data_IF_132356908158
#
_entry.id   IF_132356908158
#
_cell.length_a   1.000
_cell.length_b   1.000
_cell.length_c   1.000
_cell.angle_alpha   90.00
_cell.angle_beta   90.00
_cell.angle_gamma   90.00
#
_symmetry.space_group_name_H-M   'P 1'
#
loop_
_entity.id
_entity.type
_entity.pdbx_description
1 polymer ?
#
# COMPACT_ATOMS: atom_id res chain seq x y z
N UNK A 1 -3.66 -13.22 -4.16
CA UNK A 1 -4.54 -13.92 -4.98
C UNK A 1 -6.10 -13.23 -5.05
N UNK A 2 -6.09 -12.37 -6.37
CA UNK A 2 -7.35 -11.34 -6.35
C UNK A 2 -8.84 -12.05 -6.08
N UNK A 3 -9.31 -11.85 -4.89
CA UNK A 3 -10.90 -12.81 -4.65
C UNK A 3 -11.62 -11.64 -5.63
N UNK A 4 -12.53 -11.96 -5.89
CA UNK A 4 -14.03 -11.36 -6.65
C UNK A 4 -14.30 -10.36 -5.90
N UNK A 5 -14.44 -10.42 -4.61
CA UNK A 5 -14.46 -9.17 -3.66
C UNK A 5 -13.42 -8.21 -3.57
N UNK A 6 -12.18 -8.35 -3.84
CA UNK A 6 -11.41 -7.54 -4.13
C UNK A 6 -11.60 -7.18 -5.15
N UNK A 7 -12.02 -7.69 -6.75
CA UNK A 7 -11.95 -7.17 -7.67
C UNK A 7 -13.19 -5.45 -8.00
N UNK A 8 -14.71 -6.47 -7.13
CA UNK A 8 -15.63 -5.54 -7.10
C UNK A 8 -15.51 -4.43 -6.49
N UNK A 9 -14.47 -4.25 -5.00
CA UNK A 9 -13.94 -3.46 -4.21
C UNK A 9 -13.43 -2.05 -4.93
N UNK A 10 -12.58 -2.75 -6.35
CA UNK A 10 -11.70 -1.64 -7.21
C UNK A 10 -12.38 -0.72 -8.02
N UNK A 11 -13.57 -1.81 -8.57
CA UNK A 11 -14.22 -1.54 -9.46
C UNK A 11 -15.15 -0.16 -9.34
N UNK A 12 -15.80 -0.81 -8.05
CA UNK A 12 -16.58 0.44 -7.18
C UNK A 12 -16.26 1.54 -7.04
N UNK A 13 -15.05 1.39 -6.42
CA UNK A 13 -13.73 2.86 -6.25
C UNK A 13 -13.67 3.78 -7.73
N UNK A 14 -13.07 2.93 -8.97
CA UNK A 14 -12.55 3.44 -9.85
C UNK A 14 -14.18 4.03 -10.78
N UNK A 15 -15.41 3.46 -10.56
CA UNK A 15 -16.81 4.08 -10.42
C UNK A 15 -16.84 5.77 -10.04
N UNK A 16 -16.64 5.23 -8.37
CA UNK A 16 -16.77 6.60 -7.59
C UNK A 16 -16.20 7.62 -7.99
N UNK A 17 -14.42 7.24 -8.85
CA UNK A 17 -13.29 8.08 -8.81
C UNK A 17 -14.30 9.03 -10.31
N UNK A 18 -14.83 8.32 -11.18
CA UNK A 18 -15.01 8.88 -12.49
C UNK A 18 -16.53 9.73 -11.96
N UNK A 19 -17.56 9.05 -10.95
CA UNK A 19 -18.68 10.30 -10.96
C UNK A 19 -17.92 11.09 -10.12
N UNK A 20 -16.97 11.76 -9.36
CA UNK A 20 -16.08 13.10 -9.04
C UNK A 20 -15.33 13.31 -9.52
N UNK A 21 -15.56 13.75 -10.97
CA UNK A 21 -14.62 14.27 -11.69
C UNK A 21 -13.25 13.84 -12.79
N UNK A 22 -12.96 12.40 -12.06
CA UNK A 22 -11.43 12.24 -12.23
C UNK A 22 -11.96 11.35 -13.60
N UNK A 23 -10.85 11.34 -14.94
CA UNK A 23 -11.03 10.77 -16.12
C UNK A 23 -9.55 9.71 -16.36
N UNK A 24 -9.88 9.19 -17.37
CA UNK A 24 -8.99 8.02 -17.52
C UNK A 24 -8.52 6.93 -16.62
N UNK A 25 -9.73 6.98 -15.80
CA UNK A 25 -9.63 5.64 -14.65
C UNK A 25 -9.19 4.63 -14.96
N UNK A 26 -8.17 4.37 -14.31
CA UNK A 26 -7.34 2.35 -15.01
C UNK A 26 -7.02 1.79 -13.44
N UNK A 27 -8.22 0.58 -13.83
CA UNK A 27 -7.18 -0.19 -12.47
C UNK A 27 -5.90 -0.84 -13.29
N UNK A 28 -5.14 -1.11 -12.55
CA UNK A 28 -3.69 -1.80 -12.76
C UNK A 28 -2.92 -3.13 -11.89
N UNK A 29 -2.43 -3.04 -12.28
CA UNK A 29 -1.20 -4.60 -11.70
C UNK A 29 -0.41 -3.33 -10.28
N UNK A 30 0.35 -2.59 -11.45
CA UNK A 30 1.50 -1.66 -10.54
C UNK A 30 1.45 -0.50 -10.93
N UNK A 31 2.39 0.67 -10.05
CA UNK A 31 2.69 0.38 -8.77
C UNK A 31 1.25 0.55 -7.76
N UNK A 32 0.20 0.92 -8.25
CA UNK A 32 -0.59 0.37 -7.24
C UNK A 32 -1.98 0.05 -8.06
N UNK A 33 -2.84 -0.19 -7.32
CA UNK A 33 -3.71 -0.72 -7.73
C UNK A 33 -4.72 0.12 -8.83
N UNK A 34 -4.98 1.73 -8.95
CA UNK A 34 -5.73 2.49 -9.46
C UNK A 34 -5.02 4.02 -9.83
N UNK A 35 -4.85 4.12 -11.22
CA UNK A 35 -4.20 5.55 -11.45
C UNK A 35 -5.36 5.85 -11.90
N UNK A 36 -5.79 7.51 -12.00
CA UNK A 36 -6.39 8.34 -12.42
C UNK A 36 -6.65 9.84 -12.69
N UNK A 37 -6.80 10.46 -13.25
CA UNK A 37 -6.14 12.15 -13.64
C UNK A 37 -7.87 12.78 -13.50
N UNK A 38 -6.84 14.01 -12.55
CA UNK A 38 -8.24 15.00 -12.55
C UNK A 38 -7.32 16.53 -12.43
N UNK A 39 -7.55 17.20 -13.38
CA UNK A 39 -7.13 18.50 -13.63
C UNK A 39 -5.75 18.47 -14.49
N UNK A 40 -5.37 17.19 -15.36
CA UNK A 40 -4.59 17.20 -15.91
C UNK A 40 -3.35 16.26 -15.14
N UNK A 41 -3.20 16.17 -13.98
CA UNK A 41 -2.73 15.52 -12.80
C UNK A 41 -2.73 13.70 -12.60
N UNK A 42 -2.12 13.13 -12.39
CA UNK A 42 -1.89 11.67 -12.27
C UNK A 42 -1.81 11.58 -10.53
N UNK A 43 -3.33 10.71 -10.30
CA UNK A 43 -3.26 10.37 -9.03
C UNK A 43 -3.02 8.94 -9.00
N UNK A 44 -2.69 8.21 -7.63
CA UNK A 44 -2.43 6.96 -7.87
C UNK A 44 -3.21 6.72 -6.00
N UNK A 45 -3.96 5.27 -6.62
CA UNK A 45 -4.74 4.84 -5.38
C UNK A 45 -4.36 3.42 -4.85
N UNK A 46 -3.98 3.05 -3.74
CA UNK A 46 -3.67 1.77 -3.45
C UNK A 46 -5.15 1.49 -2.45
N UNK A 47 -5.88 0.25 -2.95
CA UNK A 47 -7.03 -0.14 -2.53
C UNK A 47 -7.14 -1.56 -1.64
N UNK A 48 -7.62 -1.16 -0.07
CA UNK A 48 -7.56 -2.15 0.83
C UNK A 48 -8.97 -2.52 1.14
N UNK A 49 -9.55 -3.61 0.58
CA UNK A 49 -10.96 -3.77 0.92
C UNK A 49 -11.89 -5.11 2.22
N UNK A 50 -12.28 -4.52 2.66
CA UNK A 50 -13.10 -5.06 4.00
C UNK A 50 -14.28 -5.34 4.17
N UNK A 51 -14.80 -6.65 4.52
CA UNK A 51 -16.10 -6.77 4.99
C UNK A 51 -16.40 -6.62 6.69
N UNK A 52 -15.43 -6.23 7.36
CA UNK A 52 -15.40 -5.88 8.72
C UNK A 52 -16.09 -4.65 9.27
N UNK A 53 -17.14 -4.40 10.26
CA UNK A 53 -17.67 -3.70 10.27
C UNK A 53 -17.37 -2.78 11.38
N UNK A 54 -16.60 -2.84 12.10
CA UNK A 54 -15.87 -1.94 13.24
C UNK A 54 -14.48 -1.38 13.13
N UNK A 55 -13.34 -2.47 12.58
CA UNK A 55 -11.88 -1.88 12.73
C UNK A 55 -11.17 -3.16 11.55
N UNK A 56 -10.59 -2.35 11.14
CA UNK A 56 -9.68 -3.59 9.97
C UNK A 56 -8.44 -2.60 10.41
N UNK A 57 -7.60 -4.38 10.06
CA UNK A 57 -6.73 -4.81 10.49
C UNK A 57 -5.71 -5.15 9.49
N UNK A 58 -4.74 -4.63 8.52
CA UNK A 58 -4.23 -5.23 6.83
C UNK A 58 -2.54 -4.61 7.13
N UNK A 59 -2.44 -4.81 6.05
CA UNK A 59 -0.63 -4.65 5.84
C UNK A 59 -0.71 -3.65 4.18
N UNK A 60 0.02 -3.07 4.26
CA UNK A 60 0.93 -2.17 3.22
C UNK A 60 1.99 -2.68 2.86
N UNK A 61 2.28 -3.12 1.59
CA UNK A 61 4.02 -3.49 1.83
C UNK A 61 4.76 -2.52 1.41
N UNK A 62 6.27 -2.60 1.30
CA UNK A 62 7.34 -1.47 1.21
C UNK A 62 7.08 -0.73 -0.13
N UNK A 63 6.62 -1.70 -1.38
CA UNK A 63 6.72 -1.44 -2.46
C UNK A 63 5.13 -0.46 -2.55
N UNK A 64 4.55 -0.39 -2.01
CA UNK A 64 3.20 0.63 -1.59
C UNK A 64 3.64 1.85 -0.90
N UNK A 65 4.51 1.59 -0.13
CA UNK A 65 4.62 2.79 0.70
C UNK A 65 5.99 3.75 -0.14
N UNK A 66 6.52 3.21 -0.94
CA UNK A 66 7.72 3.35 -1.77
C UNK A 66 6.98 4.65 -2.67
N UNK A 67 5.55 4.02 -3.20
CA UNK A 67 5.06 4.73 -4.32
C UNK A 67 4.47 5.95 -3.25
N UNK A 68 3.35 5.63 -2.18
CA UNK A 68 3.23 6.89 -1.55
C UNK A 68 4.21 7.86 -1.08
N UNK A 69 5.40 7.38 -0.64
CA UNK A 69 5.92 8.48 -0.15
C UNK A 69 6.75 9.81 -1.27
N UNK A 70 7.01 8.74 -2.13
CA UNK A 70 7.63 8.98 -4.02
C UNK A 70 6.27 10.06 -4.11
N UNK A 71 5.22 9.86 -4.01
CA UNK A 71 3.96 10.58 -4.28
C UNK A 71 3.06 11.01 -3.88
N UNK A 72 3.68 12.04 -2.43
CA UNK A 72 2.67 12.36 -1.06
C UNK A 72 1.39 12.82 -1.50
N UNK A 73 1.23 14.18 -2.27
CA UNK A 73 0.24 15.00 -3.04
C UNK A 73 -0.80 14.29 -3.68
N UNK A 74 -0.36 13.29 -4.04
CA UNK A 74 -0.95 12.39 -5.40
C UNK A 74 -1.05 10.79 -5.22
N UNK A 75 -0.88 11.08 -4.00
CA UNK A 75 -1.40 9.34 -3.39
C UNK A 75 -2.17 9.17 -2.35
N UNK A 76 -3.33 8.35 -2.11
CA UNK A 76 -3.78 7.93 -1.51
C UNK A 76 -4.15 6.47 -0.88
N UNK A 77 -4.15 5.98 0.02
CA UNK A 77 -4.38 4.93 0.62
C UNK A 77 -6.05 4.66 0.80
N UNK A 78 -6.99 3.96 0.00
CA UNK A 78 -8.31 3.29 0.64
C UNK A 78 -8.99 2.59 0.84
N UNK A 79 -9.39 2.75 1.87
CA UNK A 79 -9.92 1.39 2.74
C UNK A 79 -11.52 1.71 2.23
N UNK A 80 -11.64 0.22 1.31
CA UNK A 80 -13.17 0.40 0.58
C UNK A 80 -14.00 -1.49 1.56
N UNK A 81 -14.93 -0.25 2.73
CA UNK A 81 -15.55 -1.10 3.57
C UNK A 81 -16.91 -1.94 2.54
N UNK A 82 -17.43 -2.81 2.14
CA UNK A 82 -18.27 -3.69 1.83
C UNK A 82 -19.60 -3.99 2.81
N UNK A 83 -20.52 -3.39 2.77
CA UNK A 83 -21.64 -3.49 3.36
C UNK A 83 -23.10 -4.14 2.37
N UNK A 84 -23.52 -5.11 2.51
CA UNK A 84 -24.63 -5.19 1.97
C UNK A 84 -24.94 -4.74 0.87
N UNK A 85 -24.34 -5.16 -0.62
CA UNK A 85 -24.34 -4.39 -1.49
C UNK A 85 -23.93 -2.84 -2.00
N UNK A 86 -23.62 -2.32 -0.38
CA UNK A 86 -23.20 -0.97 -0.80
C UNK A 86 -21.81 -1.06 -0.50
N UNK A 87 -21.14 0.06 -1.09
CA UNK A 87 -19.50 0.46 -0.50
C UNK A 87 -19.49 1.22 0.28
N UNK A 88 -18.63 1.88 1.12
CA UNK A 88 -18.15 3.28 1.72
C UNK A 88 -16.81 3.37 1.55
N UNK A 89 -16.37 4.51 1.29
CA UNK A 89 -14.92 4.53 0.77
C UNK A 89 -14.14 5.70 2.22
N UNK A 90 -12.69 4.94 2.52
CA UNK A 90 -12.31 5.73 2.89
C UNK A 90 -11.15 6.23 3.16
N UNK A 91 -10.99 7.30 2.81
CA UNK A 91 -9.68 7.59 1.70
C UNK A 91 -8.60 8.51 2.62
N UNK A 92 -7.47 8.20 2.78
CA UNK A 92 -6.10 8.91 3.77
C UNK A 92 -4.79 9.16 2.84
N UNK A 93 -4.41 10.09 3.14
CA UNK A 93 -3.06 10.84 2.69
C UNK A 93 -1.76 9.91 2.89
N UNK A 94 -0.95 9.45 2.78
CA UNK A 94 0.15 8.95 3.11
C UNK A 94 0.47 8.92 4.71
N UNK A 95 0.51 10.53 5.04
CA UNK A 95 0.97 10.55 6.51
C UNK A 95 -0.70 9.92 7.43
N UNK A 96 -1.92 10.73 6.68
CA UNK A 96 -3.02 10.02 7.49
C UNK A 96 -2.96 8.71 7.91
N UNK A 97 -2.43 8.13 6.74
CA UNK A 97 -2.33 6.55 6.96
C UNK A 97 -1.20 6.05 7.59
N UNK A 98 -0.55 6.75 7.56
CA UNK A 98 0.64 6.31 8.86
C UNK A 98 0.20 6.91 10.17
N UNK A 99 -0.45 7.47 10.81
CA UNK A 99 -1.26 7.86 11.85
C UNK A 99 -1.85 6.53 12.37
N UNK A 100 -2.06 5.96 11.66
CA UNK A 100 -2.73 4.19 11.80
C UNK A 100 -1.79 3.17 11.75
N UNK A 101 -0.76 3.06 11.61
CA UNK A 101 0.05 2.58 11.10
C UNK A 101 0.86 1.75 12.13
N UNK A 102 1.86 1.05 12.43
CA UNK A 102 2.95 0.45 13.29
C UNK A 102 3.66 -0.32 12.41
N UNK A 103 5.02 -0.03 12.74
CA UNK A 103 6.52 -0.86 12.31
C UNK A 103 6.53 -1.81 13.01
N UNK A 104 6.47 -2.87 12.49
CA UNK A 104 7.09 -3.98 13.81
C UNK A 104 8.38 -4.18 13.96
N UNK A 105 9.12 -4.72 14.94
CA UNK A 105 10.56 -4.54 14.78
C UNK A 105 11.32 -5.43 13.39
N UNK A 106 12.50 -4.92 12.43
CA UNK A 106 12.43 -5.57 11.65
C UNK A 106 13.79 -6.96 12.03
N UNK A 107 13.74 -7.97 11.72
CA UNK A 107 14.78 -9.62 11.85
C UNK A 107 15.06 -9.60 10.40
N UNK A 108 16.61 -9.51 10.41
CA UNK A 108 17.60 -10.23 9.22
C UNK A 108 17.22 -11.73 9.31
N UNK A 109 16.69 -12.47 8.68
CA UNK A 109 17.11 -14.10 8.92
C UNK A 109 18.49 -14.78 8.02
N UNK A 110 19.15 -15.59 8.93
CA UNK A 110 20.64 -16.39 8.10
C UNK A 110 20.26 -17.76 8.50
N UNK A 111 20.46 -18.32 7.95
CA UNK A 111 20.91 -19.77 7.11
C UNK A 111 22.33 -20.30 6.98
N UNK A 112 22.84 -20.58 7.79
CA UNK A 112 24.54 -20.92 7.53
C UNK A 112 24.65 -22.40 8.22
N UNK A 113 25.01 -22.98 6.71
CA UNK A 113 25.43 -24.97 6.77
C UNK A 113 26.83 -24.84 7.21
N UNK A 114 26.80 -24.96 8.84
CA UNK A 114 27.81 -25.49 9.66
C UNK A 114 28.53 -26.34 9.20
N UNK A 115 28.52 -27.02 8.00
CA UNK A 115 29.45 -28.21 8.01
C UNK A 115 30.12 -27.89 6.78
N UNK A 116 29.63 -26.67 6.23
CA UNK A 116 30.29 -26.06 4.64
C UNK A 116 30.93 -24.42 5.55
N UNK A 117 31.82 -24.70 6.78
CA UNK A 117 32.63 -23.12 6.99
C UNK A 117 32.93 -22.04 6.27
N UNK A 118 33.27 -22.45 5.24
CA UNK A 118 33.64 -21.56 4.03
C UNK A 118 32.67 -21.24 2.72
N UNK A 119 31.59 -21.63 3.16
CA UNK A 119 30.63 -21.46 1.61
C UNK A 119 29.30 -21.02 2.00
N UNK A 120 29.23 -19.84 1.87
CA UNK A 120 28.32 -19.12 2.23
C UNK A 120 26.69 -19.36 1.51
N UNK A 121 26.14 -19.47 1.60
CA UNK A 121 24.41 -19.51 0.80
C UNK A 121 24.26 -18.10 0.34
N UNK A 122 24.46 -17.57 -0.37
CA UNK A 122 24.60 -15.94 -0.86
C UNK A 122 22.84 -16.03 -1.51
N UNK A 123 21.82 -15.13 -0.14
CA UNK A 123 20.34 -15.25 -0.30
C UNK A 123 20.30 -14.16 -1.68
N UNK A 124 20.29 -14.47 -2.86
CA UNK A 124 20.13 -13.58 -3.68
C UNK A 124 18.16 -12.90 -3.61
N UNK A 125 17.71 -13.00 -2.47
CA UNK A 125 16.24 -12.46 -2.34
C UNK A 125 16.30 -11.71 -1.24
N UNK A 126 17.62 -11.08 -0.93
CA UNK A 126 18.04 -10.45 0.56
C UNK A 126 17.05 -8.92 0.07
N UNK A 127 16.84 -8.43 0.85
CA UNK A 127 16.37 -7.28 0.65
C UNK A 127 15.91 -5.94 -0.17
N UNK A 128 14.61 -6.22 -0.80
CA UNK A 128 14.77 -5.28 -2.60
C UNK A 128 14.38 -4.20 -2.03
N UNK A 129 13.68 -4.04 -0.53
CA UNK A 129 13.53 -2.52 -0.09
C UNK A 129 14.98 -1.71 -0.84
N UNK A 130 15.13 -0.32 -1.30
CA UNK A 130 16.23 0.68 -0.81
C UNK A 130 15.87 0.61 0.11
N UNK A 131 17.54 1.22 0.07
CA UNK A 131 17.73 1.51 2.17
C UNK A 131 17.38 3.01 1.98
N UNK A 132 17.59 4.04 1.16
CA UNK A 132 16.48 4.99 0.84
C UNK A 132 14.83 5.20 1.22
N UNK A 133 14.35 4.17 0.96
CA UNK A 133 13.14 4.46 1.24
C UNK A 133 12.57 3.71 2.75
N UNK A 134 13.37 3.22 2.97
CA UNK A 134 13.21 2.26 4.57
C UNK A 134 13.47 3.36 5.27
N UNK A 135 14.69 4.09 5.10
CA UNK A 135 15.37 5.21 6.39
C UNK A 135 13.71 6.82 6.14
N UNK A 136 13.46 6.74 5.06
CA UNK A 136 12.13 7.90 5.05
C UNK A 136 10.71 7.28 5.62
N UNK A 137 10.38 5.68 5.28
CA UNK A 137 10.00 5.27 6.13
C UNK A 137 9.62 5.25 7.80
N UNK A 138 10.99 4.99 8.11
CA UNK A 138 11.33 4.96 9.93
C UNK A 138 11.25 6.58 10.38
N UNK A 139 11.95 7.23 9.74
CA UNK A 139 11.71 8.75 9.90
C UNK A 139 9.74 9.75 9.86
N UNK A 140 9.06 9.14 8.91
CA UNK A 140 7.84 9.39 8.78
C UNK A 140 7.16 8.87 9.97
N UNK A 141 7.50 7.70 10.00
CA UNK A 141 6.58 6.78 11.69
C UNK A 141 7.30 7.62 12.45
N UNK A 142 8.34 7.63 12.92
CA UNK A 142 9.13 8.16 13.95
C UNK A 142 8.49 9.91 14.21
N UNK A 143 8.61 10.75 13.23
CA UNK A 143 7.92 12.11 13.68
C UNK A 143 6.10 12.24 13.62
N UNK A 144 5.26 11.18 13.16
CA UNK A 144 4.23 10.83 13.67
C UNK A 144 3.61 10.14 15.26
N UNK A 145 4.95 8.87 15.14
CA UNK A 145 4.47 8.59 16.80
C UNK A 145 4.99 9.45 18.15
N UNK A 146 6.27 9.88 17.40
CA UNK A 146 7.21 10.69 18.63
C UNK A 146 6.44 12.02 19.19
#
# INVERSE_FOLDING_TARGET
MNDKSDIKAKEAYANYLTEHGYVDVQIVHSPVDIIAYKNGVKHFFEIKATKRKNAYFGAATFTEWECALKNKEIFKFVVVKEMDEEYEFYEFTPEEFMEYSTIPPIKVYFNIDLNQKNKVKKNSKALKMSEEVFFELNDTYKRLKG
#
